data_IF_879685591918
#
_entry.id   IF_879685591918
#
_cell.length_a   1.000
_cell.length_b   1.000
_cell.length_c   1.000
_cell.angle_alpha   90.00
_cell.angle_beta   90.00
_cell.angle_gamma   90.00
#
_symmetry.space_group_name_H-M   'P 1'
#
loop_
_entity.id
_entity.type
_entity.pdbx_description
1 polymer ?
#
# COMPACT_ATOMS: atom_id res chain seq x y z
N UNK A 1 -18.18 -8.35 -11.70
CA UNK A 1 -17.77 -7.74 -10.60
C UNK A 1 -19.27 -7.58 -9.11
N UNK A 2 -18.13 -7.73 -8.09
CA UNK A 2 -19.39 -8.02 -7.26
C UNK A 2 -19.22 -7.39 -6.45
N UNK A 3 -20.04 -5.83 -6.07
CA UNK A 3 -19.90 -4.92 -4.54
C UNK A 3 -20.29 -5.07 -3.34
N UNK A 4 -19.26 -5.36 -2.56
CA UNK A 4 -19.57 -5.93 -0.54
C UNK A 4 -19.49 -4.97 -0.13
N UNK A 5 -19.95 -4.81 1.14
CA UNK A 5 -19.66 -3.98 1.96
C UNK A 5 -18.64 -4.80 3.49
N UNK A 6 -17.69 -3.98 4.09
CA UNK A 6 -17.28 -4.77 4.55
C UNK A 6 -16.04 -4.12 5.49
N UNK A 7 -15.09 -4.34 6.00
CA UNK A 7 -13.41 -3.85 6.97
C UNK A 7 -12.51 -4.05 5.87
N UNK A 8 -11.62 -3.41 5.72
CA UNK A 8 -9.97 -4.11 5.15
C UNK A 8 -9.37 -3.26 6.19
N UNK A 9 -8.93 -4.38 6.88
CA UNK A 9 -7.85 -4.57 7.87
C UNK A 9 -6.13 -4.34 6.97
N UNK A 10 -5.65 -3.08 6.44
CA UNK A 10 -4.53 -2.86 5.49
C UNK A 10 -2.78 -3.08 6.95
N UNK A 11 -2.04 -4.01 6.41
CA UNK A 11 -1.44 -3.87 7.36
C UNK A 11 0.12 -3.55 6.76
N UNK A 12 1.04 -3.57 7.00
CA UNK A 12 2.63 -3.19 5.91
C UNK A 12 3.41 -4.39 6.34
N UNK A 13 3.42 -4.86 5.44
CA UNK A 13 4.92 -6.27 5.38
C UNK A 13 6.20 -6.07 5.07
N UNK A 14 6.71 -6.10 5.42
CA UNK A 14 8.42 -5.75 5.15
C UNK A 14 8.57 -6.92 4.58
N UNK A 15 9.15 -7.00 3.03
CA UNK A 15 9.82 -7.91 2.01
C UNK A 15 10.80 -8.08 1.75
N UNK A 16 11.80 -9.27 0.94
CA UNK A 16 13.22 -9.34 0.34
C UNK A 16 13.35 -7.71 -1.06
N UNK A 17 12.17 -7.17 -1.42
CA UNK A 17 12.32 -6.37 -2.45
C UNK A 17 11.58 -4.65 -1.65
N UNK A 18 11.24 -5.02 -0.40
CA UNK A 18 10.93 -3.65 0.53
C UNK A 18 9.77 -4.06 0.78
N UNK A 19 9.10 -2.72 1.55
CA UNK A 19 8.02 -2.54 2.10
C UNK A 19 6.85 -2.83 1.08
N UNK A 20 5.26 -3.53 1.53
CA UNK A 20 4.36 -3.62 1.19
C UNK A 20 3.37 -4.35 1.75
N UNK A 21 2.29 -3.72 1.59
CA UNK A 21 0.82 -3.80 2.18
C UNK A 21 0.55 -4.90 1.28
N UNK A 22 -0.29 -5.31 2.29
CA UNK A 22 -1.30 -6.46 2.25
C UNK A 22 -2.57 -6.64 3.09
N UNK A 23 -3.46 -6.45 2.58
CA UNK A 23 -4.90 -6.30 3.81
C UNK A 23 -5.76 -7.58 3.56
N UNK A 24 -6.92 -7.56 4.70
CA UNK A 24 -7.65 -8.84 4.96
C UNK A 24 -8.91 -7.73 5.00
N UNK A 25 -9.40 -8.40 4.15
CA UNK A 25 -11.37 -8.31 4.06
C UNK A 25 -11.98 -9.07 4.95
N UNK A 26 -13.22 -8.30 5.61
CA UNK A 26 -13.94 -9.49 6.16
C UNK A 26 -14.92 -8.33 5.99
N UNK A 27 -16.03 -9.46 5.67
CA UNK A 27 -17.38 -9.07 4.79
C UNK A 27 -18.56 -10.50 5.33
N UNK A 28 -19.63 -9.32 4.85
CA UNK A 28 -20.68 -11.51 4.96
C UNK A 28 -20.19 -11.98 4.51
N UNK A 29 -19.73 -12.17 3.19
CA UNK A 29 -19.05 -13.46 2.73
C UNK A 29 -18.00 -13.90 3.11
N UNK A 30 -17.78 -13.67 4.09
CA UNK A 30 -16.05 -14.16 5.12
C UNK A 30 -15.21 -13.79 4.79
N UNK A 31 -13.57 -13.96 4.98
CA UNK A 31 -12.71 -13.33 4.95
C UNK A 31 -11.67 -13.82 4.10
N UNK A 32 -11.02 -12.94 3.62
CA UNK A 32 -9.94 -12.97 1.76
C UNK A 32 -8.79 -12.16 2.76
N UNK A 33 -8.12 -12.42 2.12
CA UNK A 33 -6.40 -12.02 2.05
C UNK A 33 -6.13 -11.19 0.14
N UNK A 34 -6.02 -10.06 0.39
CA UNK A 34 -6.37 -9.07 -0.62
C UNK A 34 -4.30 -9.11 -0.57
N UNK A 35 -4.28 -9.31 -1.79
CA UNK A 35 -1.90 -8.72 -2.13
C UNK A 35 -2.06 -7.72 -3.47
N UNK A 36 -2.66 -6.71 -3.35
CA UNK A 36 -2.54 -6.23 -4.60
C UNK A 36 -1.84 -4.84 -4.35
N UNK A 37 -1.23 -4.66 -5.61
CA UNK A 37 -0.58 -3.12 -6.02
C UNK A 37 -1.09 -1.98 -5.32
N UNK A 38 -2.77 -1.64 -5.45
CA UNK A 38 -3.24 -0.70 -5.02
C UNK A 38 -3.19 -0.56 -3.77
N UNK A 39 -3.19 -1.36 -2.81
CA UNK A 39 -2.87 -1.15 -1.64
C UNK A 39 -1.80 -0.61 -0.82
N UNK A 40 -0.65 -0.66 -1.37
CA UNK A 40 0.72 0.18 -1.19
C UNK A 40 0.31 1.86 -1.23
N UNK A 41 -0.25 2.21 -1.77
CA UNK A 41 -1.20 3.72 -1.81
C UNK A 41 -1.83 3.82 0.13
N UNK A 42 -2.32 3.35 0.24
CA UNK A 42 -2.75 3.02 1.60
C UNK A 42 -1.70 3.27 3.12
N UNK A 43 -1.86 3.86 3.79
CA UNK A 43 -1.34 3.55 5.09
C UNK A 43 -2.07 2.29 6.27
N UNK A 44 -0.86 1.84 6.65
CA UNK A 44 -1.57 0.90 7.72
C UNK A 44 -3.03 1.26 8.69
N UNK A 45 -3.92 0.52 8.96
CA UNK A 45 -5.24 1.00 9.00
C UNK A 45 -6.25 0.29 9.09
N UNK A 46 -7.83 0.48 9.56
CA UNK A 46 -8.38 0.04 9.64
C UNK A 46 -9.27 0.62 8.24
N UNK A 47 -9.97 0.42 7.47
CA UNK A 47 -10.89 1.16 6.35
C UNK A 47 -12.65 0.35 6.24
N UNK A 48 -13.60 0.87 6.64
CA UNK A 48 -14.69 0.49 6.20
C UNK A 48 -15.65 1.35 5.16
N UNK A 49 -15.82 0.11 4.25
CA UNK A 49 -16.87 0.59 2.73
C UNK A 49 -17.14 -0.29 2.11
N UNK A 50 -17.18 0.33 0.63
CA UNK A 50 -18.02 -0.88 -0.08
C UNK A 50 -16.82 -1.42 -1.01
N UNK A 51 -16.21 -2.71 -1.18
CA UNK A 51 -15.30 -3.15 -2.31
C UNK A 51 -15.80 -3.95 -3.37
N UNK A 52 -15.43 -3.65 -4.50
CA UNK A 52 -15.60 -4.37 -5.50
C UNK A 52 -14.97 -5.31 -5.88
N UNK A 53 -15.34 -6.86 -5.39
CA UNK A 53 -14.25 -8.28 -5.70
C UNK A 53 -14.91 -8.15 -7.58
N UNK A 54 -13.50 -8.74 -8.35
CA UNK A 54 -12.98 -8.66 -9.25
C UNK A 54 -13.15 -9.82 -9.65
N UNK A 55 -12.40 -10.74 -8.79
CA UNK A 55 -12.68 -12.44 -8.54
C UNK A 55 -12.34 -13.06 -7.48
N UNK A 56 -12.78 -13.96 -6.87
CA UNK A 56 -11.99 -15.35 -5.76
C UNK A 56 -11.25 -16.07 -5.88
N UNK A 57 -10.23 -16.51 -5.59
CA UNK A 57 -9.86 -17.50 -5.50
C UNK A 57 -8.39 -18.23 -4.76
N UNK A 58 -8.32 -19.39 -4.94
CA UNK A 58 -7.39 -19.98 -3.83
C UNK A 58 -5.98 -19.46 -4.22
N UNK A 59 -4.95 -18.63 -3.55
CA UNK A 59 -3.47 -18.75 -3.28
C UNK A 59 -2.92 -19.35 -2.60
N UNK A 60 -1.98 -20.26 -3.44
CA UNK A 60 -0.75 -20.50 -2.43
C UNK A 60 0.71 -20.17 -2.64
N UNK A 61 1.19 -20.20 -1.55
CA UNK A 61 2.61 -20.31 -1.25
C UNK A 61 3.15 -21.29 -0.99
N UNK A 62 4.72 -21.75 -1.02
CA UNK A 62 5.74 -22.22 -0.61
C UNK A 62 6.84 -21.73 0.10
N UNK A 63 6.62 -22.02 1.67
CA UNK A 63 7.44 -21.82 2.79
C UNK A 63 8.76 -22.83 2.74
N UNK A 64 9.89 -23.13 3.14
CA UNK A 64 11.01 -24.07 2.97
C UNK A 64 10.25 -25.17 3.47
N UNK A 65 9.35 -25.55 4.49
CA UNK A 65 8.98 -26.80 5.04
C UNK A 65 7.36 -26.55 5.04
N UNK A 66 6.54 -25.46 4.46
CA UNK A 66 4.67 -25.82 4.22
C UNK A 66 4.49 -24.84 2.98
N UNK A 67 3.54 -25.96 2.78
CA UNK A 67 2.13 -25.48 1.64
C UNK A 67 0.77 -24.87 2.22
N UNK A 68 0.71 -23.32 2.22
CA UNK A 68 -0.46 -22.53 2.60
C UNK A 68 -1.18 -22.68 1.44
N UNK A 69 -2.68 -22.73 1.34
CA UNK A 69 -3.16 -22.18 0.80
C UNK A 69 -4.43 -21.39 1.79
N UNK A 70 -4.34 -20.11 1.04
CA UNK A 70 -5.63 -18.99 1.51
C UNK A 70 -6.45 -18.84 0.45
N UNK A 71 -7.73 -18.58 1.40
CA UNK A 71 -8.78 -17.94 0.42
C UNK A 71 -8.52 -16.11 -0.05
N UNK A 72 -8.10 -15.71 -1.27
CA UNK A 72 -7.68 -14.47 -1.59
C UNK A 72 -8.59 -13.81 -2.18
N UNK A 73 -8.69 -12.37 -2.33
CA UNK A 73 -9.83 -11.78 -3.40
C UNK A 73 -9.34 -10.70 -4.24
N UNK A 74 -9.16 -10.28 -5.34
CA UNK A 74 -8.22 -9.23 -6.35
C UNK A 74 -10.05 -8.25 -5.66
N UNK A 75 -9.17 -6.99 -5.86
CA UNK A 75 -10.21 -5.88 -5.87
C UNK A 75 -10.41 -5.13 -7.30
N UNK A 76 -11.29 -5.04 -7.52
CA UNK A 76 -11.67 -3.75 -8.75
C UNK A 76 -11.96 -2.78 -8.39
N UNK A 77 -12.15 -2.10 -6.99
CA UNK A 77 -12.58 -0.63 -6.46
C UNK A 77 -12.49 -0.88 -5.13
N UNK A 78 -12.38 0.06 -4.38
CA UNK A 78 -12.70 0.48 -3.01
C UNK A 78 -13.47 1.80 -3.00
N UNK A 79 -14.30 1.54 -2.77
CA UNK A 79 -15.50 2.91 -1.96
C UNK A 79 -15.71 3.43 0.21
N UNK A 80 -14.55 3.95 0.12
CA UNK A 80 -14.35 3.87 1.57
C UNK A 80 -15.55 5.14 2.02
N UNK A 81 -16.57 4.67 3.75
CA UNK A 81 -16.95 5.11 3.96
C UNK A 81 -16.37 5.97 5.03
N UNK A 82 -15.51 5.23 5.97
CA UNK A 82 -14.69 5.35 7.33
C UNK A 82 -13.61 5.22 7.19
N UNK A 83 -12.53 5.90 7.96
CA UNK A 83 -11.05 4.93 8.18
C UNK A 83 -10.52 5.49 9.38
N UNK A 84 -9.59 4.40 9.66
CA UNK A 84 -8.70 4.55 10.65
C UNK A 84 -7.38 4.54 10.28
N UNK A 85 -6.70 5.08 10.21
CA UNK A 85 -5.08 5.30 10.24
C UNK A 85 -4.39 4.59 11.28
N UNK A 86 -3.28 4.23 11.33
CA UNK A 86 -2.70 3.55 12.80
C UNK A 86 -2.46 2.09 13.13
N UNK A 87 -1.93 1.73 13.34
CA UNK A 87 -1.34 0.41 14.16
C UNK A 87 -2.37 0.01 14.36
N UNK A 88 -3.30 -1.11 13.22
CA UNK A 88 -4.48 -2.27 13.43
C UNK A 88 -4.15 -3.11 14.43
N UNK A 89 -5.06 -3.01 15.81
CA UNK A 89 -4.65 -3.83 16.94
C UNK A 89 -4.43 -5.41 16.50
N UNK A 90 -3.39 -6.32 16.60
CA UNK A 90 -3.53 -7.30 16.39
C UNK A 90 -4.62 -8.33 17.10
N UNK A 91 -5.93 -8.45 16.67
CA UNK A 91 -6.99 -8.86 16.82
C UNK A 91 -6.85 -10.22 17.40
N UNK A 92 -6.74 -11.27 18.10
CA UNK A 92 -6.16 -12.52 19.12
C UNK A 92 -6.38 -13.64 17.97
N UNK A 93 -6.93 -13.54 16.87
CA UNK A 93 -6.98 -14.55 15.98
C UNK A 93 -5.53 -15.63 16.04
N UNK A 94 -5.75 -16.10 16.66
CA UNK A 94 -4.81 -17.57 16.95
C UNK A 94 -3.05 -17.25 16.18
N UNK A 95 -3.00 -17.17 17.35
CA UNK A 95 -1.08 -17.10 17.02
C UNK A 95 -0.76 -17.35 15.60
N UNK A 96 -0.75 -16.70 14.48
CA UNK A 96 -0.02 -17.51 13.11
C UNK A 96 1.20 -17.53 13.20
N UNK A 97 1.47 -18.91 13.94
CA UNK A 97 3.30 -19.47 14.36
C UNK A 97 4.07 -18.47 13.15
N UNK A 98 3.70 -18.22 12.00
CA UNK A 98 4.81 -17.46 10.92
C UNK A 98 4.80 -15.95 11.15
N UNK A 99 4.16 -15.12 12.05
CA UNK A 99 3.81 -13.93 12.57
C UNK A 99 5.48 -13.61 13.69
N UNK A 100 5.96 -14.83 14.06
CA UNK A 100 6.90 -14.67 15.16
C UNK A 100 8.22 -15.02 13.95
N UNK A 101 8.83 -15.65 12.96
CA UNK A 101 9.46 -15.82 11.84
C UNK A 101 9.35 -14.62 11.31
N UNK A 102 8.34 -14.11 11.15
CA UNK A 102 8.47 -12.68 10.27
C UNK A 102 8.94 -11.65 11.47
N UNK A 103 8.46 -11.80 12.36
CA UNK A 103 9.42 -10.10 13.18
C UNK A 103 10.84 -10.64 13.79
N UNK A 104 10.94 -11.90 13.61
CA UNK A 104 12.17 -12.47 13.87
C UNK A 104 13.11 -11.45 12.65
N UNK A 105 13.16 -11.32 11.55
CA UNK A 105 13.40 -10.75 10.29
C UNK A 105 13.71 -8.99 10.33
N UNK A 106 12.50 -8.86 10.77
CA UNK A 106 12.63 -7.54 10.92
C UNK A 106 13.41 -6.62 11.93
N UNK A 107 13.50 -7.35 13.19
CA UNK A 107 14.36 -6.18 14.13
C UNK A 107 15.37 -5.90 13.43
N UNK A 108 16.00 -6.49 12.10
CA UNK A 108 17.40 -6.05 11.52
C UNK A 108 17.55 -5.39 10.43
N UNK A 109 16.61 -4.44 10.28
CA UNK A 109 16.49 -3.57 9.64
C UNK A 109 16.07 -2.24 10.00
N UNK A 110 16.59 -1.98 10.83
CA UNK A 110 15.51 -0.46 12.09
C UNK A 110 16.30 0.65 11.20
N UNK A 111 17.50 0.34 10.23
CA UNK A 111 18.66 1.11 9.49
C UNK A 111 18.64 1.39 8.34
N UNK A 112 17.96 1.55 7.29
CA UNK A 112 17.93 1.93 6.42
C UNK A 112 17.35 3.72 5.41
N UNK A 113 18.58 4.31 5.58
CA UNK A 113 18.93 5.52 4.99
C UNK A 113 17.53 5.77 3.83
N UNK A 114 16.88 6.69 3.18
CA UNK A 114 15.83 7.38 2.70
C UNK A 114 17.14 6.80 1.08
N UNK A 115 16.49 6.93 0.09
CA UNK A 115 17.19 5.86 -0.77
C UNK A 115 17.11 7.39 -1.90
N UNK A 116 17.97 8.22 -2.37
CA UNK A 116 18.38 8.90 -3.01
C UNK A 116 18.34 8.35 -4.41
N UNK A 117 17.15 8.94 -5.17
CA UNK A 117 16.53 8.71 -5.90
C UNK A 117 17.07 9.65 -7.01
N UNK A 118 17.64 9.27 -8.05
CA UNK A 118 18.82 10.48 -9.36
C UNK A 118 17.83 10.93 -9.96
N UNK A 119 17.28 12.62 -9.63
CA UNK A 119 16.36 13.25 -10.29
C UNK A 119 16.06 12.96 -11.68
N UNK A 120 17.03 12.97 -12.54
CA UNK A 120 16.82 12.24 -14.02
C UNK A 120 15.72 11.57 -14.65
N UNK A 121 15.61 9.88 -13.46
CA UNK A 121 14.78 8.98 -13.89
C UNK A 121 13.39 9.64 -13.40
N UNK A 122 13.18 10.88 -12.75
CA UNK A 122 11.39 11.05 -12.49
C UNK A 122 10.58 11.44 -13.60
N UNK A 123 11.08 11.63 -14.97
CA UNK A 123 10.78 11.37 -16.32
C UNK A 123 9.94 10.28 -17.10
N UNK A 124 11.02 9.61 -16.99
CA UNK A 124 10.81 8.45 -17.11
C UNK A 124 9.94 7.49 -16.36
N UNK A 125 9.74 7.96 -14.88
CA UNK A 125 9.00 6.93 -14.56
C UNK A 125 7.83 7.33 -14.19
N UNK A 126 6.64 8.57 -14.36
CA UNK A 126 5.88 9.44 -14.32
C UNK A 126 5.54 9.43 -15.80
N UNK A 127 6.43 9.34 -17.04
CA UNK A 127 6.29 9.51 -18.08
C UNK A 127 5.13 10.92 -18.52
N UNK A 128 3.89 10.78 -18.69
CA UNK A 128 3.01 11.78 -19.05
C UNK A 128 2.27 12.49 -18.02
N UNK A 129 2.51 11.69 -16.89
CA UNK A 129 2.25 12.58 -15.45
C UNK A 129 2.95 13.50 -15.31
N UNK A 130 4.15 13.65 -15.86
CA UNK A 130 5.37 14.46 -15.24
C UNK A 130 5.24 16.08 -15.98
N UNK A 131 5.61 17.07 -15.59
CA UNK A 131 5.60 17.79 -14.23
C UNK A 131 4.51 17.13 -12.94
N UNK A 132 5.11 16.30 -12.19
CA UNK A 132 4.04 16.54 -10.84
C UNK A 132 3.94 17.59 -10.01
N UNK A 133 2.69 17.79 -10.45
CA UNK A 133 2.42 19.14 -9.45
C UNK A 133 2.88 20.26 -9.56
N UNK A 134 2.89 21.57 -10.43
CA UNK A 134 3.70 22.98 -10.32
C UNK A 134 3.28 23.86 -8.61
N UNK A 135 1.98 23.43 -8.51
CA UNK A 135 1.51 24.55 -7.49
C UNK A 135 1.21 23.46 -6.04
N UNK A 136 1.12 23.81 -4.95
CA UNK A 136 0.14 23.25 -3.83
C UNK A 136 -1.11 23.41 -4.24
N UNK A 137 -1.25 21.64 -3.44
CA UNK A 137 -3.05 21.36 -4.08
C UNK A 137 -3.18 20.37 -5.08
N UNK A 138 -1.66 20.23 -6.61
CA UNK A 138 -2.10 19.68 -7.13
C UNK A 138 -2.04 18.19 -7.38
N UNK A 139 -2.97 17.06 -7.85
CA UNK A 139 -3.57 15.82 -7.89
C UNK A 139 -2.68 14.83 -8.61
N UNK A 140 -2.01 13.82 -8.42
CA UNK A 140 -1.75 12.81 -8.80
C UNK A 140 -2.22 11.77 -8.47
N UNK A 141 -2.49 10.45 -9.58
CA UNK A 141 -3.35 9.70 -9.84
C UNK A 141 -2.44 8.23 -10.14
N UNK A 142 -2.12 7.70 -9.09
CA UNK A 142 -1.47 6.51 -9.73
C UNK A 142 -2.56 5.64 -11.06
N UNK A 143 -1.37 5.00 -11.72
CA UNK A 143 -2.21 3.68 -12.24
C UNK A 143 -1.95 2.34 -11.81
N UNK A 144 -2.65 1.66 -10.87
CA UNK A 144 -1.90 0.51 -10.52
C UNK A 144 -1.87 -0.65 -11.61
N UNK A 145 -2.68 -0.69 -12.90
CA UNK A 145 -2.01 -1.59 -13.83
C UNK A 145 -1.00 -1.81 -14.21
N UNK A 146 0.24 -0.40 -13.87
CA UNK A 146 1.75 -0.56 -13.88
C UNK A 146 2.64 -1.84 -13.41
N UNK A 147 1.98 -2.43 -12.89
CA UNK A 147 2.17 -3.43 -11.99
C UNK A 147 3.41 -2.71 -10.40
N UNK A 148 3.71 -4.04 -9.55
CA UNK A 148 3.85 -3.56 -8.15
C UNK A 148 5.25 -3.03 -7.95
N UNK A 149 6.29 -3.43 -9.65
CA UNK A 149 7.69 -2.62 -8.92
C UNK A 149 7.75 -1.45 -9.74
N UNK A 150 6.95 -0.80 -10.48
CA UNK A 150 7.13 0.76 -11.22
C UNK A 150 5.88 1.33 -10.19
N UNK A 151 5.21 0.77 -9.26
CA UNK A 151 4.49 1.40 -8.50
C UNK A 151 5.30 1.93 -7.38
N UNK A 152 5.76 1.30 -7.08
CA UNK A 152 6.74 0.82 -5.47
C UNK A 152 7.95 2.01 -5.93
N UNK A 153 8.45 2.62 -6.86
CA UNK A 153 9.09 3.22 -7.29
C UNK A 153 8.43 4.35 -7.46
N UNK A 154 7.27 4.79 -7.56
CA UNK A 154 6.40 6.08 -7.79
C UNK A 154 6.48 6.26 -6.29
N UNK A 155 5.14 5.48 -5.61
CA UNK A 155 5.33 5.54 -3.91
C UNK A 155 6.51 5.96 -3.68
N UNK A 156 7.81 5.40 -3.56
CA UNK A 156 8.80 5.30 -2.87
C UNK A 156 9.46 6.71 -3.04
N UNK A 157 8.88 8.00 -3.98
CA UNK A 157 9.04 9.22 -4.85
C UNK A 157 7.76 10.00 -4.24
N UNK A 158 6.71 9.57 -4.15
CA UNK A 158 5.94 10.43 -3.36
C UNK A 158 5.56 10.51 -1.94
N UNK A 159 6.42 9.02 -1.48
CA UNK A 159 6.15 9.23 0.22
C UNK A 159 7.52 9.41 0.65
N UNK A 160 8.62 9.75 -0.28
CA UNK A 160 9.54 10.31 0.26
C UNK A 160 9.75 11.97 0.65
N UNK A 161 10.70 12.19 2.03
CA UNK A 161 10.32 13.26 3.03
C UNK A 161 12.38 13.78 2.10
N UNK A 162 11.71 15.19 2.35
CA UNK A 162 12.18 16.16 1.47
C UNK A 162 12.53 17.32 2.99
N UNK A 163 13.88 16.93 3.50
CA UNK A 163 14.43 17.07 4.80
C UNK A 163 13.54 16.29 6.24
N UNK A 164 12.91 16.68 6.85
CA UNK A 164 12.40 16.13 7.24
C UNK A 164 10.43 16.37 7.41
N UNK A 165 9.84 16.56 6.32
CA UNK A 165 8.58 16.42 6.19
C UNK A 165 7.67 15.99 5.23
N UNK A 166 6.85 15.52 4.67
CA UNK A 166 6.33 15.26 3.77
C UNK A 166 5.78 15.81 2.49
N UNK A 167 6.23 15.93 1.59
CA UNK A 167 5.84 16.74 0.69
C UNK A 167 4.23 16.52 -0.22
N UNK A 168 4.05 14.73 -0.27
CA UNK A 168 3.02 14.27 -1.04
C UNK A 168 1.86 13.84 0.62
N UNK A 169 1.22 13.86 0.01
CA UNK A 169 -0.81 12.99 1.44
C UNK A 169 -1.48 12.50 0.30
N UNK A 170 -1.37 11.18 0.52
CA UNK A 170 -2.54 10.60 -0.05
C UNK A 170 -3.64 10.65 0.03
N UNK A 171 -4.86 10.59 0.12
CA UNK A 171 -6.41 11.05 0.29
C UNK A 171 -6.87 9.74 0.07
N UNK A 172 -6.80 8.94 1.18
CA UNK A 172 -7.81 7.28 1.09
C UNK A 172 -9.03 7.37 0.19
N UNK A 173 -9.83 8.51 1.06
CA UNK A 173 -11.47 8.67 0.02
C UNK A 173 -11.54 8.64 -1.16
N UNK A 174 -10.50 9.81 -2.24
CA UNK A 174 -10.30 10.34 -3.68
C UNK A 174 -9.67 9.72 -4.14
N UNK A 175 -8.32 8.72 -3.55
CA UNK A 175 -7.37 7.54 -4.32
C UNK A 175 -6.96 8.22 -5.02
N UNK A 176 -6.42 10.13 -4.61
CA UNK A 176 -5.13 10.40 -5.12
C UNK A 176 -4.25 10.75 -4.26
N UNK A 177 -2.98 11.19 -5.07
CA UNK A 177 -1.91 12.06 -3.76
C UNK A 177 -1.77 12.99 -3.82
N UNK A 178 -2.06 13.96 -2.97
CA UNK A 178 -2.08 15.46 -3.27
C UNK A 178 -1.05 16.48 -2.81
N UNK A 179 -0.12 16.85 -3.80
CA UNK A 179 0.76 17.86 -3.08
C UNK A 179 0.09 18.58 -1.76
N UNK A 180 1.09 18.81 -0.78
CA UNK A 180 0.85 19.44 0.20
C UNK A 180 2.07 20.67 0.57
N UNK A 181 3.04 20.31 -0.36
CA UNK A 181 4.20 21.50 -0.02
C UNK A 181 4.75 21.68 -1.47
N UNK A 182 5.37 22.78 -1.57
CA UNK A 182 6.35 22.94 -2.66
C UNK A 182 7.63 22.63 -1.75
N UNK A 183 8.48 22.27 -2.75
CA UNK A 183 9.87 21.89 -2.86
C UNK A 183 10.08 23.71 -2.70
N UNK A 184 10.65 24.21 -1.51
CA UNK A 184 11.24 25.53 -1.05
C UNK A 184 12.97 25.29 -1.34
N UNK A 185 13.37 25.73 -2.72
CA UNK A 185 14.34 25.49 -3.45
C UNK A 185 16.03 24.90 -3.00
N UNK A 186 16.38 24.30 -2.99
CA UNK A 186 17.84 24.51 -2.91
C UNK A 186 18.41 25.71 -3.42
N UNK A 187 18.38 26.77 -2.34
CA UNK A 187 19.29 27.69 -3.34
C UNK A 187 20.61 27.84 -2.38
#
# INVERSE_FOLDING_TARGET
>A
MVQITGSLAIKTVTGRFGDFNVATLDCELGRFAIRDAMLDEYNEGTYQGTFGIKRIFSGSYQTQHRFIIETRAELSGIWLNDYQEGKVPEESLESDPLAEERQAQAVSSAQRQPLELPVDDMSELFGELWPLGAQIGDIVKLNPEVGRELMGRQLAYLKRLIGDERVWRFEPKAQHWTRIRLDEGVN
#
